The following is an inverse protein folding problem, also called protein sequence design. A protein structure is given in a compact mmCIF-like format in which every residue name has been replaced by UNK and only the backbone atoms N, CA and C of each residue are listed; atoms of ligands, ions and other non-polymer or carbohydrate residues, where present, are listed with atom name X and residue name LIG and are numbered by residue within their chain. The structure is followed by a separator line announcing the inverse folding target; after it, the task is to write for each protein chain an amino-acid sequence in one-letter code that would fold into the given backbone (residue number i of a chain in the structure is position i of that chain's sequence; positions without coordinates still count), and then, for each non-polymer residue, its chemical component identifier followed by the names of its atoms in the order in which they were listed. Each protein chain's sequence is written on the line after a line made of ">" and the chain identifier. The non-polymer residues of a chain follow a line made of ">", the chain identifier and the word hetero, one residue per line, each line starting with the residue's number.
data_IF_462402918974
#
_entry.id   IF_462402918974
#
_cell.length_a   1.000
_cell.length_b   1.000
_cell.length_c   1.000
_cell.angle_alpha   90.00
_cell.angle_beta   90.00
_cell.angle_gamma   90.00
#
_symmetry.space_group_name_H-M   'P 1'
#
loop_
_entity.id
_entity.type
_entity.pdbx_description
1 polymer ?
#
# COMPACT_ATOMS: atom_id res chain seq x y z
N UNK A 1 14.72 -6.05 -9.30
CA UNK A 1 14.11 -5.19 -10.23
C UNK A 1 12.52 -6.42 -9.93
N UNK A 2 11.50 -5.23 -8.79
CA UNK A 2 10.19 -6.44 -8.79
C UNK A 2 9.45 -5.38 -9.30
N UNK A 3 7.60 -5.69 -9.53
CA UNK A 3 6.65 -4.65 -10.10
C UNK A 3 5.34 -5.59 -9.14
N UNK A 4 4.87 -4.56 -8.86
CA UNK A 4 3.52 -4.80 -7.82
C UNK A 4 2.73 -4.79 -8.76
N UNK A 5 1.57 -5.92 -8.34
CA UNK A 5 0.24 -5.66 -9.25
C UNK A 5 -0.68 -5.44 -8.09
N UNK A 6 -1.93 -4.29 -8.20
CA UNK A 6 -3.00 -4.60 -6.77
C UNK A 6 -4.36 -5.69 -7.72
N UNK A 7 -4.68 -6.08 -6.84
CA UNK A 7 -5.76 -6.87 -7.33
C UNK A 7 -6.75 -6.94 -6.63
N UNK A 8 -7.77 -6.22 -7.33
CA UNK A 8 -9.58 -5.99 -6.99
C UNK A 8 -9.88 -7.20 -6.74
N UNK A 9 -10.33 -8.29 -7.76
CA UNK A 9 -10.00 -9.82 -7.52
C UNK A 9 -11.27 -9.87 -7.58
N UNK A 10 -11.95 -11.28 -7.64
CA UNK A 10 -13.33 -11.83 -7.85
C UNK A 10 -14.41 -11.87 -6.94
N UNK A 11 -14.17 -11.55 -5.63
CA UNK A 11 -14.84 -11.05 -4.60
C UNK A 11 -14.83 -10.25 -3.36
N UNK A 12 -15.47 -9.28 -3.35
CA UNK A 12 -15.62 -8.10 -2.26
C UNK A 12 -15.16 -8.49 -0.98
N UNK A 13 -15.59 -9.42 -0.55
CA UNK A 13 -15.44 -10.06 0.98
C UNK A 13 -15.03 -11.13 1.49
N UNK A 14 -13.75 -11.34 0.44
CA UNK A 14 -13.03 -12.22 0.31
C UNK A 14 -11.70 -11.56 0.25
N UNK A 15 -10.82 -11.81 1.38
CA UNK A 15 -9.14 -11.45 0.93
C UNK A 15 -8.88 -12.08 -0.84
N UNK A 16 -8.30 -11.12 -1.73
CA UNK A 16 -7.61 -11.37 -2.55
C UNK A 16 -6.48 -11.24 -2.46
N UNK A 17 -5.88 -12.09 -3.46
CA UNK A 17 -3.87 -12.10 -3.54
C UNK A 17 -3.71 -10.65 -4.49
N UNK A 18 -2.89 -9.94 -4.50
CA UNK A 18 -2.01 -8.94 -5.16
C UNK A 18 -0.73 -9.47 -4.76
N UNK A 19 -0.16 -9.81 -6.41
CA UNK A 19 1.11 -10.59 -6.52
C UNK A 19 2.44 -9.29 -7.11
N UNK A 20 3.41 -9.74 -6.18
CA UNK A 20 4.61 -8.91 -5.96
C UNK A 20 5.10 -10.33 -7.37
N UNK A 21 5.97 -9.42 -8.89
CA UNK A 21 6.17 -10.40 -9.46
C UNK A 21 8.29 -9.76 -9.56
N UNK A 22 9.03 -10.71 -9.78
CA UNK A 22 10.36 -10.55 -9.62
C UNK A 22 11.21 -11.05 -11.32
N UNK A 23 12.11 -10.43 -11.73
CA UNK A 23 12.68 -10.03 -12.92
C UNK A 23 13.59 -11.03 -12.63
N UNK A 24 13.31 -12.51 -13.54
CA UNK A 24 14.15 -13.23 -13.87
C UNK A 24 15.03 -12.77 -14.95
N UNK A 25 15.90 -12.66 -14.64
CA UNK A 25 17.81 -12.44 -15.71
C UNK A 25 17.66 -13.57 -16.81
N UNK A 26 17.09 -14.70 -16.81
CA UNK A 26 17.66 -15.87 -17.54
C UNK A 26 16.45 -16.22 -18.49
N UNK A 27 14.74 -16.19 -17.95
CA UNK A 27 13.78 -15.98 -18.79
C UNK A 27 13.79 -14.62 -19.02
N UNK A 28 14.61 -13.55 -18.96
CA UNK A 28 13.67 -12.23 -19.31
C UNK A 28 12.25 -12.05 -19.29
N UNK A 29 11.50 -13.27 -17.95
CA UNK A 29 10.30 -12.50 -17.73
C UNK A 29 10.07 -12.06 -16.30
N UNK A 30 8.39 -11.33 -15.97
CA UNK A 30 8.24 -11.34 -14.38
C UNK A 30 7.94 -12.62 -14.46
N UNK A 31 8.20 -13.21 -13.09
CA UNK A 31 7.86 -14.05 -12.36
C UNK A 31 7.24 -13.76 -11.36
N UNK A 32 5.77 -14.49 -10.55
CA UNK A 32 5.41 -14.72 -9.54
C UNK A 32 6.22 -14.50 -8.39
N UNK A 33 6.68 -13.49 -7.37
CA UNK A 33 7.52 -13.69 -6.75
C UNK A 33 7.03 -14.14 -4.99
N UNK A 34 5.73 -12.65 -5.05
CA UNK A 34 5.19 -13.03 -3.62
C UNK A 34 3.76 -12.98 -3.98
N UNK A 35 2.73 -13.56 -2.95
CA UNK A 35 1.37 -12.85 -2.95
C UNK A 35 1.22 -12.30 -1.56
N UNK A 36 0.66 -11.70 -1.16
CA UNK A 36 -0.01 -10.42 -0.52
C UNK A 36 -1.52 -10.18 -0.20
N UNK A 37 -2.26 -10.87 0.96
CA UNK A 37 -3.35 -10.62 0.94
C UNK A 37 -3.84 -9.23 1.18
N UNK A 38 -4.44 -9.17 -0.09
CA UNK A 38 -5.38 -7.71 -0.02
C UNK A 38 -6.95 -7.60 0.13
N UNK A 39 -7.08 -5.91 -0.09
CA UNK A 39 -9.31 -6.23 -0.02
C UNK A 39 -9.53 -5.46 -1.13
N UNK A 40 -9.93 -5.80 -2.29
CA UNK A 40 -10.23 -4.96 -3.09
C UNK A 40 -9.03 -4.16 -3.66
N UNK A 41 -8.23 -4.62 -3.28
CA UNK A 41 -6.54 -3.25 -3.84
C UNK A 41 -6.71 -2.68 -4.82
N UNK A 42 -7.04 -1.26 -4.69
CA UNK A 42 -6.80 -0.21 -5.86
C UNK A 42 -5.68 0.30 -6.33
N UNK A 43 -4.33 0.41 -5.01
CA UNK A 43 -3.05 1.12 -5.68
C UNK A 43 -2.26 0.38 -4.77
N UNK A 44 -0.88 0.16 -5.41
CA UNK A 44 0.08 -0.33 -4.62
C UNK A 44 1.42 0.99 -5.00
N UNK A 45 1.75 1.78 -4.13
CA UNK A 45 2.97 2.61 -4.30
C UNK A 45 4.16 2.23 -3.76
N UNK A 46 5.15 2.03 -4.69
CA UNK A 46 6.73 1.75 -4.72
C UNK A 46 7.71 3.01 -3.88
N UNK A 47 7.69 2.59 -2.75
CA UNK A 47 9.36 3.83 -1.94
C UNK A 47 10.20 3.23 -1.82
N UNK A 48 11.45 3.57 -1.31
CA UNK A 48 12.78 3.73 -0.49
C UNK A 48 13.17 4.82 0.23
N UNK A 49 13.11 4.38 1.28
CA UNK A 49 13.60 5.43 2.46
C UNK A 49 15.13 4.56 2.76
N UNK A 50 16.07 5.74 2.27
CA UNK A 50 17.33 5.15 2.32
C UNK A 50 17.72 4.04 1.79
N UNK A 51 18.46 2.77 2.32
CA UNK A 51 18.48 1.61 1.94
C UNK A 51 17.13 0.60 2.24
N UNK A 52 16.26 0.72 2.26
CA UNK A 52 14.69 0.33 2.75
C UNK A 52 13.99 0.53 2.00
N UNK A 53 13.18 -0.77 1.05
CA UNK A 53 12.15 -0.95 0.15
C UNK A 53 11.22 -0.98 0.95
N UNK A 54 9.92 -0.43 0.24
CA UNK A 54 8.65 -0.42 0.96
C UNK A 54 7.13 -0.48 0.09
N UNK A 55 6.64 -1.15 0.09
CA UNK A 55 5.33 -1.18 -0.66
C UNK A 55 4.28 -0.61 0.52
N UNK A 56 3.06 0.54 -0.15
CA UNK A 56 1.94 1.08 0.25
C UNK A 56 0.65 0.48 -0.61
N UNK A 57 -0.01 -0.32 -0.07
CA UNK A 57 -1.27 -1.17 -0.47
C UNK A 57 -2.61 -0.09 -0.10
N UNK A 58 -3.19 0.22 -0.99
CA UNK A 58 -4.54 0.95 -0.69
C UNK A 58 -5.71 0.29 -0.67
N UNK A 59 -6.26 -0.43 0.17
CA UNK A 59 -7.18 -1.54 0.39
C UNK A 59 -8.62 -0.75 0.48
N UNK A 60 -9.12 -1.43 -0.11
CA UNK A 60 -10.58 -0.26 -0.93
C UNK A 60 -11.83 -0.07 0.32
N UNK A 61 -12.08 -1.81 0.18
CA UNK A 61 -13.29 -2.38 0.99
C UNK A 61 -12.74 -3.64 1.11
N UNK A 62 -13.93 -4.30 2.28
CA UNK A 62 -13.94 -5.57 2.58
C UNK A 62 -15.65 -5.51 2.30
N UNK A 63 -16.19 -6.02 1.65
CA UNK A 63 -17.57 -6.10 1.63
C UNK A 63 -17.83 -4.99 1.52
N UNK A 64 -19.32 -4.23 2.25
CA UNK A 64 -19.60 -3.03 2.12
C UNK A 64 -19.06 -2.34 3.30
N UNK A 65 -17.46 -2.91 3.96
CA UNK A 65 -16.75 -1.92 4.76
C UNK A 65 -16.09 -1.02 3.74
N UNK A 66 -16.06 -0.24 3.89
CA UNK A 66 -14.83 0.76 3.48
C UNK A 66 -14.00 1.01 4.35
N UNK A 67 -13.96 1.20 5.47
CA UNK A 67 -13.00 1.46 6.63
C UNK A 67 -12.26 0.50 6.97
N UNK A 68 -11.11 -0.09 6.26
CA UNK A 68 -10.42 -0.81 6.33
C UNK A 68 -8.97 -0.86 6.56
N UNK A 69 -8.08 -1.05 6.99
CA UNK A 69 -6.71 -0.87 7.07
C UNK A 69 -6.25 -1.61 6.38
N UNK A 70 -5.52 0.17 5.32
CA UNK A 70 -4.52 -0.02 4.36
C UNK A 70 -3.51 -0.77 5.12
N UNK A 71 -2.19 -1.37 4.15
CA UNK A 71 -1.01 -2.09 4.92
C UNK A 71 0.36 -1.93 4.08
N UNK A 72 1.29 -1.13 5.08
CA UNK A 72 2.69 -1.22 4.66
C UNK A 72 3.28 -2.15 5.09
N UNK A 73 4.22 -2.85 3.75
CA UNK A 73 4.81 -3.93 3.68
C UNK A 73 6.54 -3.35 3.81
N UNK A 74 7.24 -3.98 4.38
CA UNK A 74 8.90 -3.73 4.06
C UNK A 74 9.63 -5.00 3.49
N UNK A 75 10.48 -4.62 2.81
CA UNK A 75 11.72 -5.57 2.10
C UNK A 75 12.40 -6.26 3.65
N UNK A 76 12.33 -7.70 4.16
CA UNK A 76 13.54 -7.98 4.69
C UNK A 76 14.60 -8.79 3.98
N UNK A 77 15.58 -8.77 4.44
CA UNK A 77 16.70 -9.31 3.40
C UNK A 77 16.97 -10.42 4.38
N UNK A 78 16.87 -10.94 5.37
CA UNK A 78 16.74 -11.95 5.77
C UNK A 78 16.03 -13.08 5.44
N UNK A 79 14.67 -12.85 5.42
CA UNK A 79 13.55 -13.71 4.50
C UNK A 79 13.50 -13.88 2.95
N UNK A 80 14.14 -12.81 3.04
CA UNK A 80 13.89 -12.58 1.00
C UNK A 80 12.64 -12.29 0.53
N UNK A 81 11.41 -11.26 1.42
CA UNK A 81 10.51 -10.81 1.29
C UNK A 81 9.88 -9.71 1.90
N UNK A 82 9.02 -9.35 1.00
CA UNK A 82 8.18 -7.90 1.41
C UNK A 82 7.34 -8.18 2.98
N UNK A 83 7.25 -8.03 4.33
CA UNK A 83 6.90 -8.28 5.56
C UNK A 83 5.73 -7.05 6.14
N UNK A 84 5.20 -7.39 7.02
CA UNK A 84 4.17 -6.31 7.26
C UNK A 84 5.01 -5.37 8.12
N UNK A 85 4.76 -4.42 7.77
CA UNK A 85 5.35 -3.02 8.51
C UNK A 85 4.66 -2.16 9.42
N UNK A 86 3.01 -1.79 8.65
CA UNK A 86 2.23 -1.02 9.57
C UNK A 86 0.84 -1.30 8.74
N UNK A 87 0.20 -1.27 9.79
CA UNK A 87 -1.21 -1.04 9.25
C UNK A 87 -1.76 0.48 9.66
N UNK A 88 -2.08 0.87 8.45
CA UNK A 88 -3.40 2.35 8.57
C UNK A 88 -4.62 2.43 7.85
N UNK A 89 -4.99 2.67 9.10
CA UNK A 89 -6.45 2.96 9.47
C UNK A 89 -6.91 3.90 7.57
N UNK A 90 -8.07 3.57 6.76
CA UNK A 90 -8.30 4.08 5.43
C UNK A 90 -9.48 4.08 5.14
N UNK A 91 -9.93 5.12 5.03
CA UNK A 91 -11.15 5.24 4.09
C UNK A 91 -11.61 4.93 2.54
N UNK A 92 -11.98 3.95 1.89
CA UNK A 92 -12.05 3.60 0.15
C UNK A 92 -10.57 4.29 -0.20
N UNK A 93 -9.72 3.76 0.39
CA UNK A 93 -8.26 3.91 -0.08
C UNK A 93 -8.08 3.63 -1.65
N UNK A 94 -7.85 5.10 -2.40
CA UNK A 94 -8.00 4.75 -3.82
C UNK A 94 -6.47 4.58 -4.15
N UNK A 95 -5.73 5.86 -3.64
CA UNK A 95 -3.86 5.63 -4.25
C UNK A 95 -3.06 6.07 -2.88
N UNK A 96 -2.34 5.71 -3.15
CA UNK A 96 -0.67 6.24 -2.22
C UNK A 96 0.47 6.85 -3.24
N UNK A 97 0.46 7.91 -2.50
CA UNK A 97 1.63 8.67 -2.70
C UNK A 97 3.00 9.06 -2.39
N UNK A 98 4.10 8.29 -2.48
CA UNK A 98 5.04 8.77 -1.35
C UNK A 98 6.08 9.84 -2.19
N UNK A 99 6.13 10.87 -1.70
CA UNK A 99 7.31 11.89 -1.92
C UNK A 99 8.29 12.43 -0.72
N UNK A 100 9.09 13.19 -0.85
CA UNK A 100 10.29 13.72 -0.15
C UNK A 100 10.57 15.42 -0.34
N UNK A 101 10.88 16.08 0.96
CA UNK A 101 11.38 17.28 1.10
C UNK A 101 12.30 17.20 1.80
N UNK A 102 13.17 17.80 1.09
CA UNK A 102 14.54 17.33 2.13
C UNK A 102 15.07 16.01 2.76
N UNK A 103 15.11 16.08 4.20
CA UNK A 103 15.18 14.83 4.78
C UNK A 103 13.51 14.63 5.42
N UNK A 104 12.78 15.38 4.86
CA UNK A 104 11.38 14.76 5.07
C UNK A 104 11.02 13.50 4.01
N UNK A 105 10.08 12.37 4.81
CA UNK A 105 9.71 11.71 3.82
C UNK A 105 8.06 11.90 3.90
N UNK A 106 7.80 11.86 3.14
CA UNK A 106 5.41 11.74 3.37
C UNK A 106 5.13 10.74 2.36
N UNK A 107 4.11 10.38 3.05
CA UNK A 107 3.29 8.82 2.58
C UNK A 107 1.74 10.20 2.29
N UNK A 108 0.93 10.05 1.28
CA UNK A 108 -0.25 10.52 1.46
C UNK A 108 -1.12 9.26 0.98
N UNK A 109 -2.33 9.14 1.58
CA UNK A 109 -3.61 8.40 1.08
C UNK A 109 -4.96 9.20 0.49
N UNK A 110 -5.28 9.24 -0.83
CA UNK A 110 -6.26 9.34 -1.03
C UNK A 110 -7.22 8.58 -0.95
N UNK A 111 -7.99 9.49 0.30
CA UNK A 111 -9.68 8.36 0.87
C UNK A 111 -10.77 8.88 -0.42
N UNK A 112 -11.83 8.20 -0.33
CA UNK A 112 -12.67 8.26 -1.22
C UNK A 112 -14.23 8.56 -1.21
N UNK A 113 -14.67 7.32 -0.15
CA UNK A 113 -16.06 6.48 0.21
C UNK A 113 -16.23 6.07 1.74
N UNK A 114 -16.88 6.72 2.43
CA UNK A 114 -17.30 6.19 3.35
C UNK A 114 -17.98 4.73 3.11
N UNK A 115 -18.66 4.53 2.04
CA UNK A 115 -20.20 3.61 1.86
C UNK A 115 -21.19 4.49 1.94
N UNK A 116 -21.13 5.82 1.81
CA UNK A 116 -22.37 6.77 2.17
C UNK A 116 -22.07 8.03 0.86
N UNK A 117 -21.18 8.32 1.65
CA UNK A 117 -20.42 9.82 0.73
C UNK A 117 -18.81 9.75 0.67
N UNK A 118 -18.93 10.88 0.00
CA UNK A 118 -17.38 11.11 -0.95
C UNK A 118 -16.28 12.06 -0.42
N UNK A 119 -17.32 12.70 1.44
CA UNK A 119 -16.90 13.92 1.58
C UNK A 119 -16.07 13.54 2.55
N UNK A 120 -14.65 12.66 2.70
CA UNK A 120 -14.09 12.32 3.27
C UNK A 120 -12.84 12.87 3.20
N UNK A 121 -12.08 13.50 4.39
CA UNK A 121 -10.13 13.95 4.10
C UNK A 121 -9.09 13.05 3.96
N UNK A 122 -8.23 13.24 2.59
CA UNK A 122 -7.29 12.47 2.28
C UNK A 122 -6.21 12.68 3.93
N UNK A 123 -5.28 12.28 3.88
CA UNK A 123 -4.18 12.24 5.02
C UNK A 123 -2.62 12.09 4.48
N UNK A 124 -2.06 13.12 5.19
CA UNK A 124 -0.63 13.01 4.54
C UNK A 124 -0.11 12.36 6.25
N UNK A 125 0.53 11.37 6.06
CA UNK A 125 1.82 11.06 6.91
C UNK A 125 3.19 11.47 6.66
N UNK A 126 4.39 11.67 8.24
CA UNK A 126 5.02 11.47 7.80
C UNK A 126 5.98 10.71 8.59
N UNK A 127 6.48 10.58 8.22
CA UNK A 127 8.31 9.30 8.56
C UNK A 127 8.97 9.91 9.85
N UNK A 128 8.22 9.34 11.10
CA UNK A 128 9.35 9.45 12.44
C UNK A 128 9.83 8.48 13.07
N UNK A 129 10.99 8.03 13.59
CA UNK A 129 11.48 6.80 14.09
C UNK A 129 10.65 5.89 13.73
N UNK A 130 11.11 5.61 12.28
CA UNK A 130 10.92 4.08 11.42
C UNK A 130 8.67 3.98 11.78
N UNK A 131 8.34 5.05 11.95
CA UNK A 131 7.18 4.85 11.36
C UNK A 131 6.28 6.05 10.66
N UNK A 132 5.35 5.70 10.02
CA UNK A 132 3.85 6.77 9.82
C UNK A 132 3.64 7.59 10.60
N UNK A 133 3.36 8.57 10.74
CA UNK A 133 2.20 9.30 12.02
C UNK A 133 1.73 10.41 10.90
N UNK A 134 0.31 10.17 11.39
CA UNK A 134 -0.64 11.91 10.63
C UNK A 134 0.02 12.78 11.18
N UNK A 135 -0.10 13.44 9.67
CA UNK A 135 0.94 14.88 9.85
C UNK A 135 -0.09 15.72 9.63
N UNK A 136 -1.22 15.74 8.49
CA UNK A 136 -1.86 16.68 8.15
C UNK A 136 -3.34 15.95 7.02
N UNK A 137 -4.61 16.50 7.40
CA UNK A 137 -5.62 16.06 6.61
C UNK A 137 -5.81 17.56 5.87
N UNK A 138 -6.51 16.67 4.32
CA UNK A 138 -6.65 17.47 3.21
C UNK A 138 -8.15 17.51 2.74
N UNK A 139 -9.28 18.12 2.59
CA UNK A 139 -10.33 18.51 2.21
C UNK A 139 -10.72 17.77 0.78
#
# INVERSE_FOLDING_TARGET
>A
YFIAVANYGTSNSKPTNSTIFKWNKKTRLFEPFQNIATYTARDIEAFQIENNFYLAIANHAKGENTKIDSILYKWSSQYQSFIHHQSIATVGAYDWTYFHLDNYHFLVVANSFTGLSTLVFSVIYIWQQGRWIQFQTLE
#
